data_IF_654195805646
#
_entry.id   IF_654195805646
#
_cell.length_a   1.000
_cell.length_b   1.000
_cell.length_c   1.000
_cell.angle_alpha   90.00
_cell.angle_beta   90.00
_cell.angle_gamma   90.00
#
_symmetry.space_group_name_H-M   'P 1'
#
loop_
_entity.id
_entity.type
_entity.pdbx_description
1 polymer ?
#
# COMPACT_ATOMS: atom_id res chain seq x y z
N UNK A 1 -24.67 -12.26 7.75
CA UNK A 1 -23.83 -12.74 8.88
C UNK A 1 -22.66 -13.50 8.07
N UNK A 2 -23.18 -14.56 7.41
CA UNK A 2 -22.37 -15.67 6.99
C UNK A 2 -21.83 -15.03 5.68
N UNK A 3 -22.56 -14.20 4.36
CA UNK A 3 -21.49 -13.80 3.86
C UNK A 3 -20.36 -12.79 3.93
N UNK A 4 -20.67 -12.04 5.31
CA UNK A 4 -19.73 -11.33 5.36
C UNK A 4 -18.46 -12.04 5.98
N UNK A 5 -18.57 -12.45 6.65
CA UNK A 5 -17.52 -13.82 7.00
C UNK A 5 -16.69 -14.20 5.88
N UNK A 6 -17.29 -14.82 5.15
CA UNK A 6 -16.46 -15.06 3.58
C UNK A 6 -15.96 -15.03 3.06
N UNK A 7 -16.28 -13.23 2.75
CA UNK A 7 -15.78 -11.93 1.80
C UNK A 7 -13.94 -11.91 3.07
N UNK A 8 -14.62 -11.77 4.29
CA UNK A 8 -13.45 -11.10 5.41
C UNK A 8 -12.71 -12.08 5.11
N UNK A 9 -13.07 -13.61 5.32
CA UNK A 9 -12.08 -14.59 4.85
C UNK A 9 -11.41 -14.33 3.56
N UNK A 10 -11.69 -14.21 2.56
CA UNK A 10 -11.45 -14.34 1.23
C UNK A 10 -10.10 -12.86 1.08
N UNK A 11 -10.51 -12.10 1.54
CA UNK A 11 -9.45 -10.83 1.91
C UNK A 11 -8.58 -11.03 2.64
N UNK A 12 -8.60 -11.61 3.44
CA UNK A 12 -7.54 -11.83 4.45
C UNK A 12 -6.60 -13.23 3.69
N UNK A 13 -6.84 -14.03 3.24
CA UNK A 13 -6.03 -15.14 2.82
C UNK A 13 -5.22 -14.27 1.50
N UNK A 14 -6.03 -13.89 0.64
CA UNK A 14 -5.52 -12.64 -0.81
C UNK A 14 -4.48 -12.31 -0.06
N UNK A 15 -4.67 -11.26 1.04
CA UNK A 15 -3.73 -10.49 1.37
C UNK A 15 -2.51 -11.14 1.63
N UNK A 16 -2.50 -12.37 2.59
CA UNK A 16 -1.67 -12.81 3.26
C UNK A 16 -0.76 -13.56 2.18
N UNK A 17 -1.53 -13.96 1.37
CA UNK A 17 -0.63 -14.47 -0.72
C UNK A 17 0.03 -13.40 -1.06
N UNK A 18 -0.67 -12.15 -1.04
CA UNK A 18 0.12 -11.43 -1.70
C UNK A 18 1.40 -10.91 -0.75
N UNK A 19 1.03 -11.01 0.60
CA UNK A 19 2.50 -10.24 1.49
C UNK A 19 3.62 -11.15 1.24
N UNK A 20 2.91 -13.04 0.89
CA UNK A 20 3.53 -14.07 0.97
C UNK A 20 4.58 -13.56 -0.15
N UNK A 21 4.24 -13.62 -1.24
CA UNK A 21 4.84 -13.44 -2.83
C UNK A 21 5.21 -12.03 -2.59
N UNK A 22 5.33 -11.12 -2.00
CA UNK A 22 6.02 -10.12 -2.18
C UNK A 22 7.42 -9.98 -1.23
N UNK A 23 7.16 -10.82 -0.13
CA UNK A 23 8.72 -10.66 0.62
C UNK A 23 9.59 -11.93 -0.30
N UNK A 24 9.06 -13.01 -0.83
CA UNK A 24 9.52 -13.93 -1.49
C UNK A 24 10.67 -13.28 -2.81
N UNK A 25 10.01 -11.90 -3.28
CA UNK A 25 10.85 -11.55 -4.41
C UNK A 25 9.88 -11.68 -5.55
N UNK A 26 9.27 -12.17 -5.45
CA UNK A 26 8.03 -13.10 -6.45
C UNK A 26 6.82 -11.84 -6.75
N UNK A 27 7.42 -10.46 -6.78
CA UNK A 27 6.47 -9.30 -7.12
C UNK A 27 5.59 -9.94 -8.23
N UNK A 28 5.90 -10.03 -9.49
CA UNK A 28 5.22 -10.52 -10.46
C UNK A 28 3.78 -11.24 -9.69
N UNK A 29 3.75 -12.63 -9.46
CA UNK A 29 2.86 -13.13 -8.53
C UNK A 29 2.54 -12.88 -7.62
N UNK A 30 2.24 -11.77 -6.65
CA UNK A 30 1.90 -10.96 -6.23
C UNK A 30 1.19 -10.09 -6.62
N UNK A 31 1.28 -9.39 -7.66
CA UNK A 31 0.59 -8.74 -8.78
C UNK A 31 -0.47 -9.49 -9.25
N UNK A 32 -0.41 -10.74 -10.07
CA UNK A 32 -1.52 -11.34 -10.29
C UNK A 32 -2.43 -11.67 -9.68
N UNK A 33 -1.88 -12.63 -8.31
CA UNK A 33 -2.99 -12.37 -6.97
C UNK A 33 -4.16 -10.93 -6.62
N UNK A 34 -3.30 -10.32 -6.34
CA UNK A 34 -3.62 -8.54 -6.41
C UNK A 34 -4.86 -8.52 -7.70
N UNK A 35 -4.70 -8.72 -8.45
CA UNK A 35 -5.34 -8.01 -9.72
C UNK A 35 -6.90 -9.13 -9.68
N UNK A 36 -6.46 -10.38 -9.35
CA UNK A 36 -7.60 -10.88 -9.07
C UNK A 36 -8.38 -11.05 -8.06
N UNK A 37 -7.69 -10.51 -6.77
CA UNK A 37 -8.60 -10.00 -5.71
C UNK A 37 -9.79 -9.23 -5.94
N UNK A 38 -11.07 -9.78 -5.51
CA UNK A 38 -12.97 -8.91 -6.35
C UNK A 38 -12.78 -7.87 -5.05
N UNK A 39 -12.43 -7.81 -3.89
CA UNK A 39 -12.16 -7.05 -2.57
C UNK A 39 -10.74 -7.15 -2.09
N UNK A 40 -10.46 -5.78 -2.32
CA UNK A 40 -8.86 -5.50 -1.37
C UNK A 40 -8.49 -4.11 -0.27
N UNK A 41 -8.12 -4.69 1.03
CA UNK A 41 -8.03 -3.72 1.99
C UNK A 41 -6.85 -2.79 2.02
N UNK A 42 -6.67 -2.10 2.90
CA UNK A 42 -5.48 -1.08 3.06
C UNK A 42 -4.02 -1.61 3.31
N UNK A 43 -4.51 -3.25 3.83
CA UNK A 43 -2.97 -3.51 3.95
C UNK A 43 -2.92 -4.57 2.20
N UNK A 44 -3.59 -4.86 1.98
CA UNK A 44 -3.05 -5.39 0.31
C UNK A 44 -2.18 -4.32 -0.07
N UNK A 45 -2.99 -2.88 -0.30
CA UNK A 45 -2.34 -1.75 -0.97
C UNK A 45 -0.85 -1.63 -0.78
N UNK A 46 -0.72 -1.65 0.72
CA UNK A 46 0.48 -1.28 1.67
C UNK A 46 1.42 -2.48 1.23
N UNK A 47 1.30 -3.68 0.89
CA UNK A 47 1.83 -4.48 0.79
C UNK A 47 2.91 -4.30 -0.72
N UNK A 48 2.22 -4.00 -1.73
CA UNK A 48 2.75 -3.55 -2.75
C UNK A 48 3.25 -2.28 -3.09
N UNK A 49 2.61 -1.24 -1.98
CA UNK A 49 3.64 0.39 -2.34
C UNK A 49 4.88 -0.33 -1.44
N UNK A 50 4.63 -0.83 -0.39
CA UNK A 50 6.64 -0.95 0.17
C UNK A 50 7.52 -2.12 -0.26
N UNK A 51 6.89 -2.72 -1.01
CA UNK A 51 7.58 -3.69 -2.13
C UNK A 51 7.91 -3.02 -3.24
N UNK A 52 7.28 -2.26 -3.65
CA UNK A 52 8.20 -1.38 -4.82
C UNK A 52 9.06 0.00 -4.63
N UNK A 53 8.49 0.41 -3.38
CA UNK A 53 9.53 1.22 -2.77
C UNK A 53 11.00 0.51 -1.80
N UNK A 54 10.78 -1.22 -1.68
CA UNK A 54 11.99 -1.33 -1.02
C UNK A 54 13.03 -1.91 -2.44
N UNK A 55 12.52 -2.48 -3.45
CA UNK A 55 13.09 -2.59 -4.51
C UNK A 55 13.85 -0.92 -5.58
N UNK A 56 13.67 0.08 -4.89
CA UNK A 56 13.41 1.17 -5.37
C UNK A 56 12.98 1.70 -7.20
N UNK A 57 11.91 1.11 -6.95
CA UNK A 57 10.64 1.37 -8.17
C UNK A 57 9.69 2.47 -7.31
N UNK A 58 10.29 3.99 -7.31
CA UNK A 58 9.22 4.90 -6.71
C UNK A 58 8.03 5.21 -7.84
N UNK A 59 7.94 5.08 -8.65
CA UNK A 59 6.97 5.30 -10.03
C UNK A 59 5.95 4.27 -9.76
N UNK A 60 6.17 3.05 -9.71
CA UNK A 60 5.08 2.07 -9.38
C UNK A 60 4.56 1.87 -8.11
N UNK A 61 5.64 2.65 -7.19
CA UNK A 61 4.82 2.95 -5.79
C UNK A 61 3.94 3.77 -5.34
N UNK A 62 4.74 5.20 -6.32
CA UNK A 62 3.02 6.03 -6.39
C UNK A 62 2.58 5.72 -6.82
N UNK A 63 1.83 4.96 -7.95
CA UNK A 63 1.18 5.01 -9.50
C UNK A 63 0.28 3.42 -8.15
N UNK A 64 0.79 2.95 -6.91
CA UNK A 64 -0.33 2.08 -6.56
C UNK A 64 -0.67 2.78 -5.34
N UNK A 65 0.06 3.96 -4.69
CA UNK A 65 -0.40 4.84 -3.79
C UNK A 65 -1.77 5.89 -4.66
N UNK A 66 -1.61 5.93 -5.73
CA UNK A 66 -2.62 6.79 -6.38
C UNK A 66 -3.74 5.78 -6.79
N UNK A 67 -3.82 4.61 -6.91
CA UNK A 67 -5.10 4.16 -6.96
C UNK A 67 -5.46 3.49 -6.00
N UNK A 68 -4.90 3.52 -4.80
CA UNK A 68 -5.54 3.21 -3.51
C UNK A 68 -6.06 4.40 -3.17
N UNK A 69 -5.95 5.65 -2.88
CA UNK A 69 -6.37 6.80 -2.94
C UNK A 69 -7.79 6.74 -3.74
N UNK A 70 -7.57 6.58 -5.36
CA UNK A 70 -8.82 6.40 -5.76
C UNK A 70 -9.89 5.09 -5.62
N UNK A 71 -9.61 3.85 -4.91
CA UNK A 71 -10.25 2.86 -4.52
C UNK A 71 -11.64 3.84 -3.50
N UNK A 72 -11.22 4.48 -3.20
CA UNK A 72 -12.29 5.52 -1.77
C UNK A 72 -11.52 4.87 -0.65
N UNK A 73 -10.57 3.49 -0.51
CA UNK A 73 -10.27 3.69 1.07
C UNK A 73 -9.05 4.55 1.43
N UNK A 74 -8.91 4.81 2.63
CA UNK A 74 -7.96 5.87 3.17
C UNK A 74 -6.49 5.72 3.69
N UNK A 75 -5.57 6.04 2.96
CA UNK A 75 -4.00 5.52 3.08
C UNK A 75 -4.06 5.72 4.93
N UNK A 76 -3.16 4.85 5.12
CA UNK A 76 -2.80 4.88 7.10
C UNK A 76 -0.83 4.83 7.08
N UNK A 77 -0.96 5.21 8.32
CA UNK A 77 0.52 5.25 8.51
C UNK A 77 1.38 4.04 7.74
N UNK A 78 0.81 2.86 7.66
CA UNK A 78 1.86 1.89 7.04
C UNK A 78 2.19 2.43 5.57
N UNK A 79 1.07 3.05 4.88
CA UNK A 79 0.74 3.26 3.58
C UNK A 79 1.99 4.33 3.67
N UNK A 80 2.36 5.56 4.71
CA UNK A 80 3.00 6.78 4.62
C UNK A 80 4.77 5.93 4.69
N UNK A 81 4.81 4.67 5.01
CA UNK A 81 6.40 3.79 5.21
C UNK A 81 6.97 3.37 4.04
N UNK A 82 5.62 3.66 3.25
CA UNK A 82 6.23 3.23 1.85
C UNK A 82 6.18 4.21 0.63
N UNK A 83 5.26 5.12 0.71
CA UNK A 83 5.45 6.42 0.19
C UNK A 83 6.11 7.44 0.26
N UNK A 84 6.76 7.45 1.60
CA UNK A 84 7.73 8.58 2.06
C UNK A 84 9.39 8.23 1.51
N UNK A 85 9.75 7.04 1.75
CA UNK A 85 11.17 6.71 0.84
C UNK A 85 10.78 6.72 -0.63
N UNK A 86 9.82 6.64 -1.38
CA UNK A 86 9.18 6.31 -2.74
C UNK A 86 9.47 8.36 -3.35
N UNK A 87 8.58 8.90 -2.35
CA UNK A 87 8.66 10.18 -3.10
C UNK A 87 10.28 11.09 -2.97
N UNK A 88 10.85 10.16 -2.04
CA UNK A 88 12.41 10.73 -2.16
C UNK A 88 13.28 10.45 -3.18
N UNK A 89 13.09 9.31 -2.92
CA UNK A 89 13.69 9.18 -4.75
C UNK A 89 13.25 10.03 -6.28
N UNK A 90 12.18 10.14 -5.95
CA UNK A 90 11.39 10.60 -7.66
C UNK A 90 12.03 12.64 -7.52
N UNK A 91 13.10 12.87 -5.75
CA UNK A 91 13.29 14.62 -6.11
C UNK A 91 11.81 15.42 -6.51
N UNK A 92 10.71 15.12 -5.89
CA UNK A 92 9.79 15.62 -6.20
C UNK A 92 9.04 16.74 -5.28
N UNK A 93 9.64 17.90 -5.09
CA UNK A 93 9.44 18.55 -3.74
C UNK A 93 7.86 18.95 -3.67
N UNK A 94 6.93 19.06 -4.63
CA UNK A 94 5.83 19.35 -4.57
C UNK A 94 4.79 18.63 -4.44
N UNK A 95 5.62 17.00 -4.83
CA UNK A 95 4.37 15.71 -4.44
C UNK A 95 4.97 15.62 -2.59
N UNK A 96 6.10 15.66 -2.45
CA UNK A 96 6.68 15.80 -0.88
C UNK A 96 5.92 16.72 -0.16
N UNK A 97 5.87 17.67 -0.39
CA UNK A 97 4.97 18.70 0.42
C UNK A 97 3.31 18.36 0.27
N UNK A 98 2.89 17.54 -0.79
CA UNK A 98 1.59 17.34 -0.11
C UNK A 98 1.68 16.08 0.44
N UNK A 99 2.22 15.34 0.34
CA UNK A 99 2.47 14.11 1.26
C UNK A 99 2.59 14.84 2.50
N UNK A 100 3.25 15.45 3.13
CA UNK A 100 3.77 15.74 4.26
C UNK A 100 2.43 16.82 4.87
N UNK A 101 1.97 17.33 4.04
CA UNK A 101 0.39 17.83 4.42
C UNK A 101 -0.63 16.97 4.81
N UNK A 102 -0.99 16.13 4.09
CA UNK A 102 -1.52 14.87 4.23
C UNK A 102 -0.75 14.17 5.35
N UNK A 103 0.44 13.76 6.18
CA UNK A 103 0.70 13.07 7.26
C UNK A 103 0.72 14.03 8.17
N UNK A 104 0.42 15.24 8.27
CA UNK A 104 0.18 16.03 9.07
C UNK A 104 -1.53 16.13 9.37
N UNK A 105 -2.39 16.32 8.59
CA UNK A 105 -3.89 16.41 8.24
C UNK A 105 -4.39 15.08 8.80
N UNK A 106 -3.62 14.08 8.99
CA UNK A 106 -4.56 12.80 9.14
C UNK A 106 -3.90 12.37 10.66
N UNK A 107 -2.83 12.79 11.23
CA UNK A 107 -1.99 12.58 12.90
C UNK A 107 -1.35 11.35 12.47
N UNK A 108 -0.93 10.90 11.11
CA UNK A 108 0.54 10.21 11.06
C UNK A 108 1.66 10.44 11.69
N UNK A 109 2.00 11.97 12.05
CA UNK A 109 3.15 12.12 12.96
C UNK A 109 3.34 11.25 13.98
N UNK A 110 2.45 10.95 14.96
CA UNK A 110 3.01 10.32 16.39
C UNK A 110 2.96 9.14 16.04
N UNK A 111 2.49 8.33 15.10
CA UNK A 111 2.74 6.83 15.21
C UNK A 111 4.11 6.54 15.02
N UNK A 112 4.30 5.39 16.37
CA UNK A 112 5.80 5.47 16.76
C UNK A 112 5.69 3.89 16.30
N UNK A 113 5.82 3.36 15.50
CA UNK A 113 5.98 2.21 15.12
C UNK A 113 7.20 1.63 16.38
N UNK A 114 6.32 1.01 17.39
CA UNK A 114 7.27 0.22 18.66
C UNK A 114 7.35 -0.95 18.19
#
# INVERSE_FOLDING_TARGET
>A
YAVKTDIDSDISTGTALVSMYAKCDFFASALIIFNRMPCKDVVTWNTLINGYAQIGDPYNAMEMFSQLRLSGLHPDSGTMVGVIPACALLDDLDQGTCIHGQIIKYGFESDCHV
#
